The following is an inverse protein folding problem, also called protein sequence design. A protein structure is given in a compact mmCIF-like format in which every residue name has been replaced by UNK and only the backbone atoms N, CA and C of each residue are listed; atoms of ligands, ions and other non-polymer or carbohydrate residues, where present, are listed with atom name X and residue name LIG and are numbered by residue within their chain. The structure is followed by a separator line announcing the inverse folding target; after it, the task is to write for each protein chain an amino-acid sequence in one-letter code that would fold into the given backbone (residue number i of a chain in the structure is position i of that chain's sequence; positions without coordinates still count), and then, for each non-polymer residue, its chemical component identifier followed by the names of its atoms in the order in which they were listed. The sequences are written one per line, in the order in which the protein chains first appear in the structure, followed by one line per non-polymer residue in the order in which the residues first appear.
data_IF_961807116310
#
_entry.id   IF_961807116310
#
_cell.length_a   1.000
_cell.length_b   1.000
_cell.length_c   1.000
_cell.angle_alpha   90.00
_cell.angle_beta   90.00
_cell.angle_gamma   90.00
#
_symmetry.space_group_name_H-M   'P 1'
#
loop_
_entity.id
_entity.type
_entity.pdbx_description
1 polymer ?
#
# COMPACT_ATOMS: atom_id res chain seq x y z
N UNK A 1 8.56 -9.39 -17.06
CA UNK A 1 7.64 -8.13 -16.28
C UNK A 1 8.60 -8.01 -14.85
N UNK A 2 7.85 -6.03 -14.68
CA UNK A 2 8.67 -5.74 -13.81
C UNK A 2 7.57 -5.38 -12.42
N UNK A 3 7.69 -5.94 -11.25
CA UNK A 3 7.07 -6.17 -10.40
C UNK A 3 7.87 -4.94 -8.91
N UNK A 4 7.14 -4.03 -8.87
CA UNK A 4 7.29 -2.89 -7.94
C UNK A 4 6.91 -2.70 -6.50
N UNK A 5 7.74 -3.49 -5.42
CA UNK A 5 7.36 -2.85 -4.00
C UNK A 5 7.76 -1.13 -3.67
N UNK A 6 6.55 -0.69 -3.51
CA UNK A 6 6.49 0.69 -3.24
C UNK A 6 7.16 0.85 -1.70
N UNK A 7 8.61 1.52 -1.63
CA UNK A 7 9.62 1.74 -0.50
C UNK A 7 9.05 3.08 -0.11
N UNK A 8 7.98 3.34 0.65
CA UNK A 8 7.61 4.91 1.29
C UNK A 8 7.64 4.73 2.94
N UNK A 9 8.93 3.93 3.42
CA UNK A 9 9.19 4.48 4.48
C UNK A 9 8.23 3.90 5.67
N UNK A 10 7.47 3.16 5.38
CA UNK A 10 6.14 2.62 6.13
C UNK A 10 6.44 1.82 6.99
N UNK A 11 7.42 1.22 7.62
CA UNK A 11 8.74 0.36 8.35
C UNK A 11 8.98 -0.13 7.72
N UNK A 12 9.21 -1.76 8.46
CA UNK A 12 10.58 -2.93 8.16
C UNK A 12 8.96 -3.68 7.05
N UNK A 13 10.23 -3.57 5.99
CA UNK A 13 9.70 -3.72 4.68
C UNK A 13 10.30 -5.47 3.78
N UNK A 14 11.18 -5.69 4.80
CA UNK A 14 12.02 -6.60 4.87
C UNK A 14 11.18 -8.01 4.42
N UNK A 15 10.92 -8.73 5.07
CA UNK A 15 9.46 -9.33 4.91
C UNK A 15 8.95 -9.91 4.08
N UNK A 16 8.61 -8.46 3.22
CA UNK A 16 7.45 -8.46 2.01
C UNK A 16 8.74 -8.96 0.93
N UNK A 17 9.69 -8.26 1.16
CA UNK A 17 10.37 -8.34 -0.26
C UNK A 17 11.17 -9.57 0.14
N UNK A 18 12.07 -10.26 0.97
CA UNK A 18 11.70 -11.67 1.27
C UNK A 18 10.94 -12.78 0.52
N UNK A 19 9.76 -12.56 0.90
CA UNK A 19 8.60 -13.40 0.48
C UNK A 19 8.58 -13.22 -1.17
N UNK A 20 8.08 -12.34 -1.76
CA UNK A 20 8.28 -12.08 -3.41
C UNK A 20 9.31 -12.47 -3.62
N UNK A 21 10.95 -12.19 -3.27
CA UNK A 21 11.81 -12.58 -4.09
C UNK A 21 11.70 -14.73 -3.54
N UNK A 22 11.27 -15.16 -2.40
CA UNK A 22 11.36 -16.17 -2.70
C UNK A 22 10.06 -17.09 -4.09
N UNK A 23 9.58 -16.26 -4.14
CA UNK A 23 8.24 -16.85 -4.77
C UNK A 23 8.49 -16.62 -6.23
N UNK A 24 8.90 -15.27 -6.33
CA UNK A 24 9.28 -15.15 -7.75
C UNK A 24 10.90 -15.74 -8.41
N UNK A 25 11.76 -16.43 -7.48
CA UNK A 25 12.33 -17.37 -8.06
C UNK A 25 12.99 -16.80 -9.49
N UNK A 26 13.15 -15.71 -9.85
CA UNK A 26 13.92 -14.66 -10.75
C UNK A 26 13.11 -14.66 -11.86
N UNK A 27 11.80 -14.98 -11.69
CA UNK A 27 11.06 -14.94 -13.08
C UNK A 27 10.06 -13.87 -13.61
N UNK A 28 10.53 -13.08 -12.37
CA UNK A 28 9.56 -11.48 -12.84
C UNK A 28 11.16 -10.90 -12.25
N UNK A 29 11.13 -9.38 -13.34
CA UNK A 29 12.18 -8.48 -12.17
C UNK A 29 11.31 -7.65 -11.01
N UNK A 30 12.04 -7.98 -9.96
CA UNK A 30 11.48 -7.07 -8.90
C UNK A 30 12.20 -6.13 -8.49
N UNK A 31 11.63 -5.04 -8.48
CA UNK A 31 12.33 -3.36 -7.80
C UNK A 31 11.26 -2.82 -6.45
N UNK A 32 12.44 -2.50 -5.44
CA UNK A 32 11.96 -2.03 -4.58
C UNK A 32 12.65 -0.29 -4.56
N UNK A 33 11.32 0.73 -4.86
CA UNK A 33 11.68 1.65 -4.85
C UNK A 33 10.31 2.56 -4.41
N UNK A 34 11.18 4.33 -4.40
CA UNK A 34 9.61 5.00 -4.42
C UNK A 34 9.78 5.70 -5.30
N UNK A 35 10.67 5.70 -6.56
CA UNK A 35 11.07 6.35 -7.68
C UNK A 35 9.51 6.48 -8.68
N UNK A 36 9.21 7.55 -8.69
CA UNK A 36 7.89 8.00 -9.81
C UNK A 36 7.83 7.31 -11.02
N UNK A 37 9.06 7.48 -11.60
CA UNK A 37 8.84 6.98 -12.84
C UNK A 37 9.26 5.52 -13.06
N UNK A 38 10.18 4.79 -12.15
CA UNK A 38 9.75 3.36 -12.19
C UNK A 38 8.49 3.11 -11.50
N UNK A 39 7.58 3.13 -11.40
CA UNK A 39 6.53 3.25 -10.57
C UNK A 39 5.57 3.14 -11.64
N UNK A 40 5.37 4.03 -12.18
CA UNK A 40 4.68 4.12 -13.15
C UNK A 40 5.41 2.79 -14.83
N UNK A 41 6.03 2.90 -14.78
CA UNK A 41 6.35 1.63 -16.00
C UNK A 41 6.69 0.28 -15.42
N UNK A 42 5.88 0.37 -14.22
CA UNK A 42 5.49 -0.95 -13.55
C UNK A 42 4.61 -1.86 -14.46
N UNK A 43 4.23 -2.97 -14.40
CA UNK A 43 3.24 -4.54 -14.65
C UNK A 43 2.66 -4.09 -13.63
N UNK A 44 2.90 -4.35 -12.30
CA UNK A 44 2.51 -4.69 -11.34
C UNK A 44 3.08 -4.08 -9.74
N UNK A 45 2.34 -3.42 -8.85
CA UNK A 45 2.97 -2.12 -7.61
C UNK A 45 2.23 -3.28 -6.89
N UNK A 46 3.11 -3.59 -5.66
CA UNK A 46 2.87 -3.98 -4.52
C UNK A 46 2.99 -2.45 -3.29
N UNK A 47 1.99 -2.40 -2.84
CA UNK A 47 1.68 -1.35 -1.47
C UNK A 47 1.86 -2.13 0.00
N UNK A 48 3.35 -1.90 0.49
CA UNK A 48 2.88 -2.73 1.88
C UNK A 48 2.53 -2.14 2.50
N UNK A 49 2.16 -2.13 4.01
CA UNK A 49 2.36 -0.80 5.21
C UNK A 49 2.09 -1.58 6.31
N UNK A 50 3.07 -1.28 7.28
CA UNK A 50 3.31 -1.73 8.51
C UNK A 50 3.39 -0.35 9.36
N UNK A 51 2.56 -0.71 10.88
CA UNK A 51 2.03 0.19 11.60
C UNK A 51 0.77 0.80 11.87
N UNK A 52 0.66 2.01 11.67
CA UNK A 52 -0.72 2.88 12.13
C UNK A 52 -1.40 3.42 10.38
N UNK A 53 -2.74 3.15 10.50
CA UNK A 53 -3.14 3.89 9.76
C UNK A 53 -2.49 4.74 9.16
N UNK A 54 -3.01 6.30 10.26
CA UNK A 54 -2.19 7.44 9.97
C UNK A 54 -1.11 7.66 10.01
N UNK A 55 0.13 6.82 10.66
CA UNK A 55 1.51 6.89 9.98
C UNK A 55 2.00 6.56 8.53
N UNK A 56 1.23 5.50 8.28
CA UNK A 56 1.29 4.97 6.56
C UNK A 56 0.69 6.11 5.87
N UNK A 57 -0.49 6.38 5.58
CA UNK A 57 -0.91 7.48 5.15
C UNK A 57 -0.14 8.64 5.26
N UNK A 58 0.24 9.32 5.86
CA UNK A 58 1.69 10.45 6.44
C UNK A 58 2.68 9.96 5.40
N UNK A 59 2.97 8.90 5.78
CA UNK A 59 4.28 8.30 4.62
C UNK A 59 4.13 8.58 3.56
N UNK A 60 3.39 8.03 2.64
CA UNK A 60 2.57 8.01 1.24
C UNK A 60 2.56 9.43 0.57
N UNK A 61 2.22 10.32 1.80
CA UNK A 61 1.61 11.39 1.23
C UNK A 61 2.95 12.31 1.27
N UNK A 62 3.72 12.44 2.15
CA UNK A 62 5.18 13.01 2.16
C UNK A 62 5.96 12.71 0.78
N UNK A 63 5.65 11.79 0.06
CA UNK A 63 6.13 11.70 -1.19
C UNK A 63 5.43 12.60 -2.37
N UNK A 64 6.44 13.66 -2.74
CA UNK A 64 5.33 14.45 -3.73
C UNK A 64 5.23 13.63 -4.92
N UNK A 65 3.76 13.39 -5.52
CA UNK A 65 3.38 12.58 -6.84
C UNK A 65 2.90 11.47 -6.62
N UNK A 66 3.61 10.87 -5.08
CA UNK A 66 3.40 9.47 -5.36
C UNK A 66 1.45 8.87 -5.31
N UNK A 67 0.99 9.09 -4.49
CA UNK A 67 -0.55 9.59 -4.14
C UNK A 67 -0.92 9.48 -5.90
N UNK A 68 -1.20 10.54 -5.91
CA UNK A 68 -1.32 10.58 -7.96
C UNK A 68 -1.15 9.54 -8.32
N UNK A 69 0.45 8.95 -8.69
CA UNK A 69 1.55 7.93 -9.31
C UNK A 69 0.15 6.54 -8.84
N UNK A 70 -0.20 6.57 -8.24
CA UNK A 70 -0.74 5.24 -7.70
C UNK A 70 -2.08 5.20 -7.89
N UNK A 71 -2.49 6.30 -7.75
CA UNK A 71 -4.10 6.07 -8.42
C UNK A 71 -3.88 6.25 -9.98
N UNK A 72 -3.94 7.08 -10.70
CA UNK A 72 -3.64 6.58 -12.16
C UNK A 72 -2.88 5.04 -12.67
N UNK A 73 -2.29 4.76 -12.01
CA UNK A 73 -2.16 3.34 -11.94
C UNK A 73 -2.86 2.27 -11.80
N UNK A 74 -3.64 2.21 -10.63
CA UNK A 74 -4.58 1.22 -10.79
C UNK A 74 -5.97 1.62 -10.98
N UNK A 75 -6.35 3.00 -10.81
CA UNK A 75 -7.67 3.16 -10.85
C UNK A 75 -8.35 3.67 -12.23
N UNK A 76 -7.11 4.58 -13.00
CA UNK A 76 -7.33 5.42 -14.25
C UNK A 76 -6.82 4.32 -15.23
N UNK A 77 -6.08 3.55 -15.14
CA UNK A 77 -4.98 2.55 -16.16
C UNK A 77 -5.37 1.44 -15.72
N UNK A 78 -6.15 0.90 -14.94
CA UNK A 78 -6.69 -0.37 -13.91
C UNK A 78 -5.53 -1.73 -13.84
N UNK A 79 -4.24 -1.12 -13.83
CA UNK A 79 -3.22 -1.92 -13.66
C UNK A 79 -3.63 -3.16 -12.02
N UNK A 80 -2.50 -4.21 -12.05
CA UNK A 80 -2.56 -4.56 -10.92
C UNK A 80 -1.69 -3.95 -9.96
N UNK A 81 -2.57 -3.87 -8.92
CA UNK A 81 -1.98 -3.14 -7.87
C UNK A 81 -2.48 -3.64 -6.14
N UNK A 82 -1.49 -4.53 -5.32
CA UNK A 82 -1.74 -5.54 -4.29
C UNK A 82 -1.33 -4.28 -3.27
N UNK A 83 -2.36 -4.40 -2.37
CA UNK A 83 -2.18 -3.55 -0.87
C UNK A 83 -2.07 -4.79 0.08
N UNK A 84 -1.02 -4.69 0.90
CA UNK A 84 -0.36 -5.49 1.98
C UNK A 84 -1.06 -5.20 3.30
N UNK A 85 -1.61 -5.53 4.33
CA UNK A 85 -1.85 -5.34 5.56
C UNK A 85 -2.56 -3.79 5.56
N UNK A 86 -1.49 -2.52 6.22
CA UNK A 86 -2.13 -1.30 5.98
C UNK A 86 -2.22 -0.78 4.89
N UNK A 87 -1.53 -1.65 4.00
CA UNK A 87 -1.62 -0.90 2.98
C UNK A 87 -2.55 -0.88 1.95
N UNK A 88 -3.27 -1.92 2.00
CA UNK A 88 -4.89 -2.54 1.93
C UNK A 88 -5.73 -1.56 2.67
N UNK A 89 -5.32 -1.75 3.86
CA UNK A 89 -6.51 -0.59 4.66
C UNK A 89 -6.58 0.74 4.02
N UNK A 90 -5.30 1.77 3.49
CA UNK A 90 -5.55 2.46 3.06
C UNK A 90 -6.21 2.78 1.69
N UNK A 91 -6.94 1.81 1.00
CA UNK A 91 -7.55 1.78 0.20
C UNK A 91 -9.18 2.64 0.36
N UNK A 92 -9.30 2.29 1.60
CA UNK A 92 -10.51 3.23 2.06
C UNK A 92 -10.87 4.50 2.37
N UNK A 93 -11.93 4.92 2.42
CA UNK A 93 -12.07 6.36 2.35
C UNK A 93 -11.54 6.83 4.20
N UNK A 94 -11.25 6.49 4.94
CA UNK A 94 -11.21 7.31 6.07
C UNK A 94 -10.46 5.82 7.33
N UNK A 95 -9.81 6.06 8.01
CA UNK A 95 -9.24 5.33 8.83
C UNK A 95 -9.11 5.74 10.45
N UNK A 96 -9.45 5.47 11.77
CA UNK A 96 -10.03 5.83 12.65
C UNK A 96 -9.01 5.24 13.99
N UNK A 97 -8.17 4.64 14.02
CA UNK A 97 -7.06 3.64 14.02
C UNK A 97 -6.02 5.20 15.62
N UNK A 98 -5.44 6.13 15.25
CA UNK A 98 -5.06 6.99 16.05
C UNK A 98 -6.02 8.37 16.31
N UNK A 99 -6.28 8.51 14.83
CA UNK A 99 -7.43 10.13 14.53
C UNK A 99 -7.89 9.57 13.27
N UNK A 100 -9.23 10.47 13.19
CA UNK A 100 -9.48 10.28 11.79
C UNK A 100 -8.55 10.52 10.93
N UNK A 101 -8.48 9.71 10.17
CA UNK A 101 -7.30 9.91 8.86
C UNK A 101 -8.03 9.19 7.93
N UNK A 102 -8.12 10.36 6.76
CA UNK A 102 -8.26 10.53 5.58
C UNK A 102 -7.67 9.16 4.43
N UNK A 103 -7.86 8.04 4.45
CA UNK A 103 -7.35 7.34 3.44
C UNK A 103 -7.35 7.75 1.74
N UNK A 104 -7.65 6.63 0.93
CA UNK A 104 -6.77 7.41 -0.80
C UNK A 104 -8.54 7.18 -1.30
N UNK A 105 -9.36 6.81 -0.73
CA UNK A 105 -10.76 6.36 -1.19
C UNK A 105 -11.32 5.48 -2.57
N UNK A 106 -10.50 4.81 -2.90
CA UNK A 106 -10.12 3.79 -3.99
C UNK A 106 -11.26 3.06 -3.35
N UNK A 107 -11.57 2.67 -2.48
CA UNK A 107 -12.66 1.65 -1.67
C UNK A 107 -13.71 2.25 -1.09
N UNK A 108 -15.00 2.32 -0.98
CA UNK A 108 -16.19 3.25 -0.07
C UNK A 108 -16.03 2.36 1.10
N UNK A 109 -15.72 3.18 2.15
CA UNK A 109 -15.92 2.40 3.67
C UNK A 109 -14.97 2.88 4.46
N UNK A 110 -14.90 2.55 5.40
CA UNK A 110 -13.88 2.88 6.74
C UNK A 110 -13.46 1.89 7.56
N UNK A 111 -12.47 1.81 8.14
CA UNK A 111 -11.05 1.04 8.73
C UNK A 111 -11.64 1.68 10.21
N UNK A 112 -12.17 0.80 11.20
CA UNK A 112 -12.26 1.26 12.38
C UNK A 112 -12.06 -0.12 13.43
N UNK A 113 -11.44 0.27 14.61
CA UNK A 113 -12.03 -1.10 15.65
C UNK A 113 -12.80 -1.73 15.83
N UNK A 114 -12.81 -3.46 15.73
CA UNK A 114 -13.77 -4.15 15.69
C UNK A 114 -14.41 -3.82 17.28
N UNK A 115 -15.76 -3.71 16.81
CA UNK A 115 -16.66 -4.02 18.34
C UNK A 115 -16.75 -5.60 18.93
N UNK A 116 -16.01 -5.62 19.83
CA UNK A 116 -16.42 -6.37 20.80
C UNK A 116 -17.20 -6.42 22.03
N UNK A 117 -18.63 -5.99 21.75
CA UNK A 117 -19.81 -5.73 23.02
C UNK A 117 -19.43 -7.04 23.21
N UNK A 118 -19.94 -8.17 22.44
CA UNK A 118 -19.75 -9.85 23.22
C UNK A 118 -18.98 -10.61 23.84
N UNK A 119 -17.72 -9.96 24.26
CA UNK A 119 -16.48 -10.43 24.34
C UNK A 119 -16.24 -11.76 23.33
N UNK A 120 -16.53 -12.33 22.27
CA UNK A 120 -16.62 -13.09 21.60
C UNK A 120 -15.11 -13.23 20.52
N UNK A 121 -14.23 -12.28 20.47
CA UNK A 121 -13.47 -11.92 19.79
C UNK A 121 -11.71 -12.67 20.65
#
# INVERSE_FOLDING_TARGET
MNVTIVDYQSGNISSVINSFTEVAKGKVNLEVTSDINKIKSSDKIVLPGQGSFKSCVDSLNSINGLVDTLKDFAITNKKPLLGICVGLQMFAEVGYEEAETKGLGWIPGKVSKIDNQNGKF
#
